data_IF_068975705378
#
_entry.id   IF_068975705378
#
_cell.length_a   1.000
_cell.length_b   1.000
_cell.length_c   1.000
_cell.angle_alpha   90.00
_cell.angle_beta   90.00
_cell.angle_gamma   90.00
#
_symmetry.space_group_name_H-M   'P 1'
#
loop_
_entity.id
_entity.type
_entity.pdbx_description
1 polymer ?
#
# COMPACT_ATOMS: atom_id res chain seq x y z
N UNK A 1 -4.76 10.15 -16.05
CA UNK A 1 -4.06 11.05 -15.02
C UNK A 1 -2.40 11.48 -14.88
N UNK A 2 -1.70 10.51 -15.10
CA UNK A 2 -0.17 11.04 -15.71
C UNK A 2 -0.37 11.88 -16.76
N UNK A 3 -1.18 11.23 -18.25
CA UNK A 3 -0.99 12.34 -19.30
C UNK A 3 -1.22 13.53 -19.07
N UNK A 4 -1.95 14.33 -17.79
CA UNK A 4 -2.11 15.20 -17.52
C UNK A 4 -1.55 16.40 -16.99
N UNK A 5 -0.72 15.64 -16.03
CA UNK A 5 0.45 15.66 -15.23
C UNK A 5 1.72 16.09 -16.20
N UNK A 6 2.29 15.57 -16.73
CA UNK A 6 3.07 15.43 -18.14
C UNK A 6 3.46 16.39 -19.17
N UNK A 7 2.00 16.68 -19.80
CA UNK A 7 1.69 17.65 -20.86
C UNK A 7 2.05 19.53 -20.49
N UNK A 8 2.58 19.41 -21.31
CA UNK A 8 2.65 21.15 -20.95
C UNK A 8 1.59 22.09 -21.36
N UNK A 9 0.67 21.67 -21.98
CA UNK A 9 -0.18 22.42 -22.40
C UNK A 9 -1.66 21.99 -21.10
N UNK A 10 -1.42 21.41 -20.43
CA UNK A 10 -2.42 20.53 -19.34
C UNK A 10 -2.00 21.37 -17.59
N UNK A 11 -1.05 21.89 -18.02
CA UNK A 11 0.08 22.30 -16.46
C UNK A 11 -1.51 23.28 -15.92
N UNK A 12 -1.02 23.32 -14.75
CA UNK A 12 -2.56 23.95 -14.04
C UNK A 12 -3.72 23.20 -13.89
N UNK A 13 -3.77 21.96 -14.37
CA UNK A 13 -5.38 21.20 -14.14
C UNK A 13 -5.13 20.30 -13.47
N UNK A 14 -6.64 21.10 -12.23
CA UNK A 14 -6.29 19.77 -11.11
C UNK A 14 -6.57 18.35 -11.39
N UNK A 15 -6.17 17.57 -10.80
CA UNK A 15 -6.61 16.25 -11.05
C UNK A 15 -7.81 15.94 -9.67
N UNK A 16 -8.75 15.45 -9.64
CA UNK A 16 -10.29 15.12 -8.75
C UNK A 16 -9.03 13.98 -7.59
N UNK A 17 -9.67 13.87 -6.80
CA UNK A 17 -9.23 12.85 -5.20
C UNK A 17 -9.68 11.23 -6.10
N UNK A 18 -8.12 10.95 -5.82
CA UNK A 18 -8.04 9.12 -6.28
C UNK A 18 -9.31 8.61 -5.37
N UNK A 19 -9.65 9.09 -4.25
CA UNK A 19 -10.42 8.05 -3.21
C UNK A 19 -11.32 8.74 -3.86
N UNK A 20 -12.13 9.64 -4.88
CA UNK A 20 -13.14 9.80 -5.50
C UNK A 20 -13.59 9.38 -6.57
N UNK A 21 -12.33 9.13 -7.58
CA UNK A 21 -12.60 8.33 -8.72
C UNK A 21 -12.36 6.63 -8.32
N UNK A 22 -11.78 6.34 -7.43
CA UNK A 22 -11.48 5.11 -7.79
C UNK A 22 -12.14 4.52 -5.54
N UNK A 23 -13.46 5.20 -5.31
CA UNK A 23 -13.92 4.31 -4.08
C UNK A 23 -13.89 3.38 -3.00
N UNK A 24 -13.97 2.03 -4.49
CA UNK A 24 -13.51 0.72 -4.07
C UNK A 24 -12.03 0.35 -3.00
N UNK A 25 -11.22 1.39 -3.62
CA UNK A 25 -9.73 1.36 -2.99
C UNK A 25 -9.11 2.26 -1.87
N UNK A 26 -10.83 3.28 -0.88
CA UNK A 26 -10.17 3.59 0.08
C UNK A 26 -10.98 3.42 0.52
N UNK A 27 -12.24 2.98 0.76
CA UNK A 27 -14.20 2.35 1.47
C UNK A 27 -13.89 1.15 1.57
N UNK A 28 -13.91 0.21 2.76
CA UNK A 28 -14.30 -0.94 3.67
C UNK A 28 -15.44 -1.26 2.26
N UNK A 29 -15.04 -2.69 2.26
CA UNK A 29 -16.31 -3.46 1.05
C UNK A 29 -17.38 -3.49 1.53
N UNK A 30 -17.95 -3.29 2.52
CA UNK A 30 -18.91 -3.53 3.86
C UNK A 30 -19.88 -2.41 3.40
N UNK A 31 -18.99 -0.96 3.30
CA UNK A 31 -19.73 0.45 3.12
C UNK A 31 -20.01 0.42 2.04
N UNK A 32 -19.35 0.06 0.71
CA UNK A 32 -19.80 -0.01 -0.34
C UNK A 32 -21.43 -0.51 -0.79
N UNK A 33 -21.12 -2.07 -0.08
CA UNK A 33 -22.45 -2.99 -0.39
C UNK A 33 -23.31 -2.52 0.33
N UNK A 34 -23.36 -1.74 1.71
CA UNK A 34 -24.53 -1.09 2.18
C UNK A 34 -25.31 -0.11 1.25
N UNK A 35 -24.51 0.69 0.67
CA UNK A 35 -24.46 1.72 0.01
C UNK A 35 -24.95 1.24 -1.62
N UNK A 36 -24.50 0.43 -2.06
CA UNK A 36 -25.14 -0.54 -3.24
C UNK A 36 -26.88 -0.73 -2.80
N UNK A 37 -27.06 -1.63 -1.63
CA UNK A 37 -28.36 -2.10 -1.50
C UNK A 37 -28.86 -1.12 -0.68
N UNK A 38 -28.99 0.37 -0.48
CA UNK A 38 -29.31 1.66 -0.60
C UNK A 38 -29.98 1.85 -1.66
N UNK A 39 -29.05 2.22 -2.45
CA UNK A 39 -29.47 2.56 -4.26
C UNK A 39 -30.24 2.18 -4.70
N UNK A 40 -30.42 -0.09 -4.66
CA UNK A 40 -31.32 -0.86 -5.11
C UNK A 40 -32.96 -0.25 -4.56
N UNK A 41 -33.12 0.27 -3.21
CA UNK A 41 -34.30 0.25 -2.41
C UNK A 41 -34.48 1.77 -3.16
N UNK A 42 -34.00 2.24 -3.68
CA UNK A 42 -34.00 3.68 -4.60
C UNK A 42 -33.86 4.78 -3.52
N UNK A 43 -33.23 4.95 -2.60
CA UNK A 43 -32.88 5.98 -1.94
C UNK A 43 -31.65 6.96 -2.45
N UNK A 44 -32.25 7.68 -2.47
CA UNK A 44 -31.31 8.87 -3.46
C UNK A 44 -30.18 9.84 -2.86
N UNK A 45 -29.76 9.70 -1.12
CA UNK A 45 -29.02 10.04 -0.26
C UNK A 45 -29.08 9.22 0.88
N UNK A 46 -27.79 8.37 1.36
CA UNK A 46 -27.45 8.06 2.27
C UNK A 46 -26.35 7.91 2.87
N UNK A 47 -26.24 8.13 4.30
CA UNK A 47 -24.76 8.42 5.16
C UNK A 47 -24.37 6.80 5.59
N UNK A 48 -23.15 6.49 5.32
CA UNK A 48 -22.74 4.92 5.23
C UNK A 48 -21.27 4.87 6.39
N UNK A 49 -21.69 4.49 7.22
CA UNK A 49 -20.39 4.87 7.91
C UNK A 49 -19.08 3.48 7.72
N UNK A 50 -17.98 4.31 7.11
CA UNK A 50 -16.61 3.05 6.38
C UNK A 50 -16.00 3.28 7.99
N UNK A 51 -15.86 1.99 8.16
CA UNK A 51 -14.44 1.62 9.37
C UNK A 51 -13.54 0.73 8.65
N UNK A 52 -12.61 1.81 8.22
CA UNK A 52 -11.32 0.73 7.83
C UNK A 52 -10.29 0.71 9.11
N UNK A 53 -10.30 1.09 10.05
CA UNK A 53 -9.56 1.28 10.94
C UNK A 53 -9.59 -0.16 12.27
N UNK A 54 -10.76 -0.78 11.57
CA UNK A 54 -11.25 -2.11 12.45
C UNK A 54 -10.06 -3.17 13.09
N UNK A 55 -9.88 -2.56 14.62
CA UNK A 55 -9.91 -3.44 15.29
C UNK A 55 -11.06 -4.27 15.90
N UNK A 56 -11.27 -5.61 15.47
CA UNK A 56 -12.49 -5.90 15.66
C UNK A 56 -12.86 -6.58 16.82
N UNK A 57 -11.44 -7.23 17.78
CA UNK A 57 -11.78 -7.30 18.90
C UNK A 57 -12.32 -6.57 20.43
N UNK A 58 -11.65 -4.87 19.95
CA UNK A 58 -11.99 -4.12 21.02
C UNK A 58 -13.82 -3.50 20.80
N UNK A 59 -14.35 -2.96 20.08
CA UNK A 59 -15.51 -3.00 19.78
C UNK A 59 -16.40 -3.86 20.14
N UNK A 60 -16.55 -4.72 19.76
CA UNK A 60 -17.39 -6.15 20.05
C UNK A 60 -18.31 -6.33 21.60
N UNK A 61 -16.91 -5.62 22.59
CA UNK A 61 -17.50 -6.11 23.51
C UNK A 61 -17.76 -4.81 24.47
N UNK A 62 -17.93 -3.84 23.76
CA UNK A 62 -18.56 -2.57 24.58
C UNK A 62 -19.96 -2.43 23.79
N UNK A 63 -20.28 -3.11 22.72
CA UNK A 63 -21.75 -2.61 21.45
C UNK A 63 -22.67 -3.80 22.50
N UNK A 64 -22.03 -4.84 23.28
CA UNK A 64 -23.40 -6.02 23.51
C UNK A 64 -23.70 -5.56 24.57
N UNK A 65 -23.50 -4.29 25.66
CA UNK A 65 -24.39 -3.63 26.56
C UNK A 65 -25.24 -2.38 26.71
N UNK A 66 -25.42 -1.58 25.06
CA UNK A 66 -26.02 -0.80 25.21
C UNK A 66 -27.13 -0.40 23.72
N UNK A 67 -27.02 -1.39 23.25
CA UNK A 67 -28.32 -1.09 22.18
C UNK A 67 -29.07 -2.60 21.59
N UNK A 68 -29.89 -3.02 21.94
CA UNK A 68 -31.14 -3.58 21.43
C UNK A 68 -31.92 -3.25 20.45
N UNK A 69 -31.14 -3.70 18.97
CA UNK A 69 -32.49 -3.58 17.95
C UNK A 69 -31.39 -4.51 16.05
N UNK A 70 -32.11 -5.71 16.42
CA UNK A 70 -31.64 -6.27 15.46
C UNK A 70 -31.78 -6.03 14.19
N UNK A 71 -31.43 -5.40 13.12
CA UNK A 71 -31.68 -5.96 11.45
C UNK A 71 -30.69 -6.50 11.13
N UNK A 72 -31.48 -7.79 10.76
CA UNK A 72 -31.06 -9.17 10.66
C UNK A 72 -30.91 -8.88 9.07
N UNK A 73 -30.04 -8.74 8.41
CA UNK A 73 -29.44 -8.92 7.04
C UNK A 73 -28.44 -10.40 7.17
N UNK A 74 -28.68 -11.31 6.34
CA UNK A 74 -27.90 -12.92 6.28
C UNK A 74 -26.44 -12.71 6.52
N UNK A 75 -26.02 -12.56 7.55
CA UNK A 75 -24.36 -12.38 7.96
C UNK A 75 -23.60 -13.83 7.80
N UNK A 76 -23.90 -14.86 7.12
CA UNK A 76 -23.64 -16.59 6.54
C UNK A 76 -23.01 -16.34 5.80
N UNK A 77 -22.42 -15.41 4.98
CA UNK A 77 -21.42 -15.91 4.03
C UNK A 77 -19.96 -15.01 4.65
N UNK A 78 -19.87 -14.29 5.64
CA UNK A 78 -19.26 -13.53 6.63
C UNK A 78 -18.35 -14.06 7.74
N UNK A 79 -18.83 -14.81 8.25
CA UNK A 79 -18.40 -15.52 9.65
C UNK A 79 -17.22 -16.55 9.06
N UNK A 80 -17.07 -17.24 7.92
CA UNK A 80 -16.29 -18.31 7.91
C UNK A 80 -14.75 -17.69 7.82
N UNK A 81 -14.95 -16.45 6.79
CA UNK A 81 -13.45 -16.16 6.69
C UNK A 81 -13.29 -14.98 7.60
N UNK A 82 -14.06 -14.60 8.61
CA UNK A 82 -13.47 -13.44 9.91
C UNK A 82 -13.04 -14.45 10.56
N UNK A 83 -13.73 -15.40 11.01
CA UNK A 83 -13.27 -16.04 12.65
C UNK A 83 -11.80 -16.73 12.38
N UNK A 84 -11.43 -16.61 11.19
CA UNK A 84 -10.37 -17.55 10.93
C UNK A 84 -8.78 -16.87 11.08
N UNK A 85 -9.48 -15.58 10.59
CA UNK A 85 -8.03 -14.36 10.81
C UNK A 85 -7.94 -13.03 11.94
N UNK A 86 -9.40 -13.36 13.04
CA UNK A 86 -9.45 -12.32 14.08
C UNK A 86 -9.27 -12.79 15.18
N UNK A 87 -8.38 -13.95 15.36
CA UNK A 87 -7.84 -14.47 16.73
C UNK A 87 -6.51 -14.27 16.91
N UNK A 88 -5.49 -13.78 16.00
CA UNK A 88 -4.28 -13.22 16.59
C UNK A 88 -3.65 -12.12 16.59
N UNK A 89 -3.64 -11.15 17.71
CA UNK A 89 -3.21 -9.92 17.93
C UNK A 89 -1.93 -9.06 16.87
N UNK A 90 -3.09 -8.70 16.12
CA UNK A 90 -2.12 -8.26 15.07
C UNK A 90 -1.63 -7.25 15.64
N UNK A 91 -0.20 -6.60 16.29
CA UNK A 91 0.00 -5.48 16.36
C UNK A 91 -0.17 -4.14 15.67
N UNK A 92 -0.25 -4.52 14.56
CA UNK A 92 -0.09 -3.90 13.76
C UNK A 92 -1.08 -2.77 13.50
N UNK A 93 -2.35 -3.30 13.72
CA UNK A 93 -3.26 -2.82 13.47
C UNK A 93 -3.81 -1.55 14.48
N UNK A 94 -2.35 -1.39 14.88
CA UNK A 94 -2.64 -0.53 16.20
C UNK A 94 -2.19 1.22 15.31
N UNK A 95 -1.93 0.73 14.26
CA UNK A 95 -1.28 1.79 13.37
C UNK A 95 -2.74 2.47 12.31
N UNK A 96 -3.72 1.24 12.45
CA UNK A 96 -4.10 1.38 11.41
C UNK A 96 -5.03 2.62 10.82
N UNK A 97 -5.43 3.59 11.82
CA UNK A 97 -5.67 5.26 11.51
C UNK A 97 -5.10 5.66 10.33
N UNK A 98 -3.35 5.36 10.77
CA UNK A 98 -2.76 5.82 9.56
C UNK A 98 -2.07 5.78 8.51
N UNK A 99 -2.27 4.10 8.68
CA UNK A 99 -1.84 3.07 7.18
C UNK A 99 -3.46 3.14 6.43
N UNK A 100 -4.30 3.49 6.85
CA UNK A 100 -5.62 3.52 6.08
C UNK A 100 -6.54 5.19 5.97
N UNK A 101 -5.82 6.03 6.09
CA UNK A 101 -6.05 7.05 6.34
C UNK A 101 -6.24 7.22 4.78
N UNK A 102 -7.15 8.02 3.91
CA UNK A 102 -7.57 8.38 2.61
C UNK A 102 -6.02 9.41 2.16
N UNK A 103 -6.51 10.71 3.13
CA UNK A 103 -5.13 11.34 2.39
C UNK A 103 -3.56 10.45 2.22
N UNK A 104 -3.04 9.89 3.28
CA UNK A 104 -1.83 9.38 3.22
C UNK A 104 -1.98 8.44 1.88
N UNK A 105 -2.78 7.52 1.39
CA UNK A 105 -2.62 6.80 0.67
C UNK A 105 -3.18 6.97 -0.40
N UNK A 106 -3.68 7.99 -0.98
CA UNK A 106 -4.13 9.58 -2.07
C UNK A 106 -2.52 10.03 -2.16
N UNK A 107 -1.81 10.42 -1.61
CA UNK A 107 -0.31 11.36 -1.66
C UNK A 107 0.45 9.82 -2.34
N UNK A 108 0.41 9.00 -1.90
CA UNK A 108 1.19 8.14 -2.39
C UNK A 108 0.71 7.48 -3.77
N UNK A 109 -0.18 7.45 -4.08
CA UNK A 109 -0.92 7.12 -5.25
C UNK A 109 -0.57 8.58 -6.40
N UNK A 110 -0.60 9.84 -5.40
CA UNK A 110 -0.16 10.90 -6.45
C UNK A 110 1.44 11.17 -6.81
N UNK A 111 2.50 10.45 -5.88
CA UNK A 111 3.70 10.12 -5.87
C UNK A 111 4.23 9.20 -7.40
N UNK A 112 3.20 8.34 -7.37
CA UNK A 112 3.32 7.38 -8.54
C UNK A 112 2.71 7.72 -9.79
N UNK A 113 1.63 8.79 -9.97
CA UNK A 113 1.17 9.53 -10.83
C UNK A 113 2.83 10.62 -11.50
N UNK A 114 3.25 11.20 -10.49
CA UNK A 114 3.85 12.46 -11.05
C UNK A 114 5.67 11.60 -10.70
N UNK A 115 5.84 10.54 -10.94
CA UNK A 115 7.12 10.08 -11.00
C UNK A 115 6.98 8.33 -11.14
N UNK A 116 5.96 7.65 -12.35
CA UNK A 116 6.13 6.70 -12.64
C UNK A 116 7.36 5.78 -13.23
N UNK A 117 7.55 4.63 -12.22
CA UNK A 117 9.04 4.19 -12.24
C UNK A 117 8.96 3.50 -13.79
N UNK A 118 8.26 3.25 -15.22
CA UNK A 118 7.60 3.00 -16.25
C UNK A 118 8.43 4.44 -17.46
N UNK A 119 8.22 5.33 -16.90
CA UNK A 119 8.05 6.69 -17.81
C UNK A 119 9.75 6.83 -18.24
N UNK A 120 9.90 7.47 -19.30
CA UNK A 120 11.13 7.90 -19.76
C UNK A 120 11.39 9.35 -20.06
N UNK A 121 11.69 10.36 -19.15
CA UNK A 121 11.71 11.75 -19.07
C UNK A 121 12.40 12.02 -20.21
N UNK A 122 13.66 11.13 -20.63
CA UNK A 122 14.93 11.84 -21.81
C UNK A 122 13.85 11.98 -23.10
N UNK A 123 12.83 10.66 -23.34
CA UNK A 123 12.31 11.05 -24.54
C UNK A 123 11.37 12.01 -24.83
N UNK A 124 10.73 12.45 -24.15
CA UNK A 124 10.21 13.42 -23.63
C UNK A 124 10.22 14.77 -23.30
N UNK A 125 12.10 14.77 -23.51
CA UNK A 125 12.43 16.10 -23.52
C UNK A 125 11.73 17.36 -22.74
N UNK A 126 11.70 16.35 -20.90
CA UNK A 126 11.28 16.98 -19.93
C UNK A 126 12.77 17.39 -19.33
N UNK A 127 12.93 18.34 -18.73
CA UNK A 127 14.12 18.67 -18.12
C UNK A 127 14.53 18.06 -16.94
N UNK A 128 13.56 17.90 -16.25
CA UNK A 128 13.88 17.69 -14.65
C UNK A 128 14.19 16.27 -14.09
N UNK A 129 14.93 15.31 -14.80
CA UNK A 129 15.65 13.98 -14.79
C UNK A 129 16.67 14.02 -13.71
N UNK A 130 17.38 15.38 -13.71
CA UNK A 130 18.44 14.87 -12.57
C UNK A 130 17.48 14.70 -11.47
N UNK A 131 18.48 13.42 -10.75
CA UNK A 131 17.72 13.47 -9.30
C UNK A 131 16.23 12.55 -9.34
N UNK A 132 16.10 11.47 -10.24
CA UNK A 132 14.74 10.45 -10.38
C UNK A 132 15.24 9.63 -9.20
N UNK A 133 16.27 9.03 -9.08
CA UNK A 133 16.53 7.78 -8.04
C UNK A 133 16.52 8.73 -6.41
N UNK A 134 17.37 9.88 -6.32
CA UNK A 134 17.81 10.65 -5.48
C UNK A 134 15.62 10.81 -4.73
N UNK A 135 15.47 11.52 -5.33
CA UNK A 135 13.89 12.30 -4.81
C UNK A 135 12.73 10.82 -4.57
N UNK A 136 13.34 9.47 -4.96
CA UNK A 136 12.43 8.24 -5.10
C UNK A 136 12.94 7.77 -3.65
N UNK A 137 14.22 7.56 -3.36
CA UNK A 137 15.28 7.33 -2.06
C UNK A 137 14.65 7.98 -1.04
N UNK A 138 15.27 9.48 -1.56
CA UNK A 138 14.43 10.55 -0.17
C UNK A 138 12.32 10.19 -0.23
N UNK A 139 11.82 10.73 -0.95
CA UNK A 139 10.22 9.96 -0.57
C UNK A 139 10.03 8.58 -0.01
N UNK A 140 11.00 7.73 0.08
CA UNK A 140 10.59 6.17 0.87
C UNK A 140 11.09 6.19 2.16
N UNK A 141 12.58 7.07 2.23
CA UNK A 141 13.20 7.30 3.47
C UNK A 141 11.93 7.85 4.81
N UNK A 142 11.75 9.36 4.12
CA UNK A 142 10.72 10.31 4.58
C UNK A 142 9.28 9.44 5.08
N UNK A 143 8.82 8.64 4.27
CA UNK A 143 7.60 7.95 4.69
C UNK A 143 8.00 6.98 5.55
N UNK A 144 8.96 6.28 5.51
CA UNK A 144 9.49 5.05 6.96
C UNK A 144 9.96 5.64 7.95
N UNK A 145 10.71 7.05 8.02
CA UNK A 145 10.44 7.38 9.43
C UNK A 145 9.42 8.11 9.95
N UNK A 146 8.49 8.44 8.97
CA UNK A 146 7.22 9.09 9.71
C UNK A 146 6.22 7.94 10.32
N UNK A 147 6.16 6.66 9.27
CA UNK A 147 5.25 5.36 9.87
C UNK A 147 6.24 5.26 11.30
N UNK A 148 7.41 5.20 10.99
CA UNK A 148 8.11 4.52 12.33
C UNK A 148 7.80 5.60 13.63
N UNK A 149 7.37 6.75 13.72
CA UNK A 149 7.12 7.68 15.10
C UNK A 149 5.51 7.20 15.11
N UNK A 150 4.78 6.96 14.21
CA UNK A 150 3.53 6.56 14.78
C UNK A 150 3.51 5.25 15.56
N UNK A 151 4.48 3.84 15.23
CA UNK A 151 4.63 2.91 16.00
C UNK A 151 5.24 3.22 16.73
N UNK A 152 5.96 3.84 17.21
CA UNK A 152 6.78 4.09 18.42
C UNK A 152 5.38 4.95 19.61
N UNK A 153 4.76 5.56 18.95
CA UNK A 153 3.78 6.34 19.67
C UNK A 153 2.33 5.36 20.32
N UNK A 154 2.24 4.10 19.37
CA UNK A 154 1.43 3.08 19.89
C UNK A 154 2.35 2.17 20.25
N UNK A 155 3.38 2.18 20.93
CA UNK A 155 4.32 0.86 21.50
C UNK A 155 4.55 -0.20 20.39
N UNK A 156 4.82 0.08 18.93
CA UNK A 156 5.33 -0.97 18.76
C UNK A 156 6.86 -0.68 18.32
N UNK A 157 7.62 -1.75 18.17
CA UNK A 157 9.17 -1.73 17.52
C UNK A 157 8.67 -1.17 15.59
N UNK A 158 10.59 -0.74 15.58
CA UNK A 158 10.79 0.22 14.35
C UNK A 158 10.10 -0.77 13.42
N UNK A 159 9.57 -0.51 12.32
CA UNK A 159 9.91 -1.62 10.94
C UNK A 159 11.28 -2.25 11.05
N UNK A 160 10.72 -3.67 10.81
CA UNK A 160 11.97 -4.66 10.49
C UNK A 160 12.32 -4.82 8.81
N UNK A 161 13.64 -5.09 8.82
CA UNK A 161 13.79 -5.68 7.10
C UNK A 161 13.48 -6.76 7.01
N UNK A 162 13.10 -6.93 5.58
CA UNK A 162 11.94 -8.29 5.13
C UNK A 162 13.00 -9.01 5.30
N UNK A 163 13.06 -10.06 5.70
CA UNK A 163 14.20 -12.07 5.55
C UNK A 163 13.55 -13.13 4.66
N UNK A 164 14.48 -13.13 3.90
CA UNK A 164 14.01 -14.33 2.68
C UNK A 164 13.67 -15.56 3.36
N UNK A 165 14.74 -15.28 5.03
CA UNK A 165 14.51 -17.25 5.54
C UNK A 165 13.42 -17.12 6.72
N UNK A 166 12.80 -15.88 6.95
CA UNK A 166 11.68 -16.16 7.98
C UNK A 166 10.07 -15.83 7.46
N UNK A 167 9.66 -16.63 7.94
CA UNK A 167 8.27 -16.70 8.01
C UNK A 167 7.62 -14.89 7.79
N UNK A 168 6.68 -14.61 6.67
CA UNK A 168 6.05 -13.39 7.18
C UNK A 168 4.99 -13.34 8.69
N UNK A 169 4.98 -12.92 9.41
CA UNK A 169 4.58 -13.03 10.86
C UNK A 169 3.28 -12.29 10.00
N UNK A 170 3.63 -10.65 10.14
CA UNK A 170 1.95 -10.29 9.84
C UNK A 170 1.12 -10.43 8.66
N UNK A 171 0.09 -10.81 8.91
CA UNK A 171 -0.82 -11.54 7.95
C UNK A 171 -1.82 -9.58 7.93
N UNK A 172 -2.41 -9.64 6.67
CA UNK A 172 -2.91 -8.66 6.31
C UNK A 172 -4.35 -9.07 5.47
N UNK A 173 -5.52 -8.23 5.71
CA UNK A 173 -7.13 -8.14 4.95
C UNK A 173 -7.35 -7.22 4.99
N UNK A 174 -7.32 -6.93 3.27
CA UNK A 174 -7.68 -5.44 2.87
C UNK A 174 -8.80 -4.90 3.23
N UNK A 175 -9.65 -5.52 3.20
CA UNK A 175 -11.20 -5.60 3.36
C UNK A 175 -11.49 -4.86 2.13
N UNK A 176 -11.17 -5.10 1.16
CA UNK A 176 -11.33 -4.13 -0.31
C UNK A 176 -11.94 -5.13 -0.65
N UNK A 177 -12.49 -4.62 -2.13
CA UNK A 177 -13.34 -5.42 -3.17
C UNK A 177 -12.92 -4.57 -4.74
N UNK A 178 -12.74 -5.19 -5.68
CA UNK A 178 -12.46 -4.31 -7.11
C UNK A 178 -14.27 -4.52 -7.85
N UNK A 179 -13.80 -3.23 -8.76
CA UNK A 179 -15.35 -2.71 -9.10
C UNK A 179 -15.95 -4.33 -9.84
N UNK A 180 -15.43 -5.28 -10.55
CA UNK A 180 -16.20 -6.45 -10.77
C UNK A 180 -16.47 -7.39 -9.53
N UNK A 181 -16.24 -6.85 -8.75
CA UNK A 181 -16.87 -7.87 -7.22
C UNK A 181 -16.01 -9.11 -6.84
N UNK A 182 -14.49 -8.85 -7.01
CA UNK A 182 -13.52 -9.66 -6.80
C UNK A 182 -13.05 -8.85 -5.25
N UNK A 183 -12.93 -10.22 -4.47
CA UNK A 183 -12.56 -9.55 -2.98
C UNK A 183 -10.61 -9.03 -3.20
N UNK A 184 -10.26 -8.50 -3.04
CA UNK A 184 -8.74 -7.96 -3.03
C UNK A 184 -7.75 -9.01 -1.91
N UNK A 185 -7.20 -9.70 -2.58
CA UNK A 185 -6.42 -10.88 -1.90
C UNK A 185 -5.93 -10.67 -0.63
N UNK A 186 -6.23 -11.49 0.43
CA UNK A 186 -5.94 -10.94 2.26
C UNK A 186 -4.46 -12.29 2.48
N UNK A 187 -3.82 -11.56 3.41
CA UNK A 187 -2.44 -12.79 3.17
C UNK A 187 -2.64 -13.14 4.93
N UNK A 188 -2.56 -14.39 5.14
CA UNK A 188 -2.71 -14.95 6.53
C UNK A 188 -1.55 -14.58 7.52
N UNK A 189 -1.39 -14.77 8.43
CA UNK A 189 -0.49 -14.19 9.28
C UNK A 189 0.78 -15.75 9.63
N UNK A 190 2.00 -15.22 9.65
CA UNK A 190 2.88 -16.56 9.79
C UNK A 190 3.23 -17.51 8.61
N UNK A 191 2.81 -16.64 7.24
CA UNK A 191 2.86 -17.53 6.33
C UNK A 191 4.39 -17.88 5.78
N UNK A 192 5.08 -18.95 5.07
CA UNK A 192 6.12 -19.30 5.08
C UNK A 192 6.06 -18.82 3.27
N UNK A 193 7.59 -17.91 3.41
CA UNK A 193 7.58 -17.85 2.00
C UNK A 193 8.12 -18.84 1.06
N UNK A 194 8.71 -20.06 1.26
CA UNK A 194 8.81 -21.00 0.56
C UNK A 194 8.01 -21.52 -0.40
N UNK A 195 6.78 -21.37 0.32
CA UNK A 195 5.55 -21.96 -0.36
C UNK A 195 4.66 -20.50 -1.73
N UNK A 196 5.49 -19.70 -2.15
CA UNK A 196 5.52 -18.79 -3.09
C UNK A 196 5.93 -19.33 -3.95
N UNK A 197 5.88 -19.05 -4.97
CA UNK A 197 6.02 -19.35 -6.69
C UNK A 197 8.16 -18.95 -6.54
N UNK A 198 8.69 -20.03 -6.69
CA UNK A 198 10.21 -20.42 -6.48
C UNK A 198 11.03 -19.10 -7.61
N UNK A 199 10.06 -19.41 -9.23
CA UNK A 199 10.34 -18.29 -9.94
C UNK A 199 10.75 -17.29 -9.30
N UNK A 200 10.05 -16.23 -8.84
CA UNK A 200 9.85 -15.44 -8.51
C UNK A 200 10.70 -15.04 -7.24
N UNK A 201 10.73 -15.86 -6.33
CA UNK A 201 11.41 -15.35 -5.24
C UNK A 201 13.31 -15.77 -5.67
N UNK A 202 13.30 -16.37 -6.41
CA UNK A 202 14.82 -16.77 -6.94
C UNK A 202 14.93 -15.35 -7.71
N UNK A 203 13.95 -14.94 -8.27
CA UNK A 203 14.64 -12.93 -9.02
C UNK A 203 14.33 -12.10 -8.30
N UNK A 204 14.08 -12.00 -6.89
CA UNK A 204 14.08 -11.52 -5.95
C UNK A 204 15.23 -11.52 -5.23
N UNK A 205 16.08 -12.72 -4.92
CA UNK A 205 17.20 -13.50 -4.13
C UNK A 205 18.43 -12.62 -4.55
N UNK A 206 18.13 -12.75 -6.49
CA UNK A 206 19.09 -12.30 -7.43
C UNK A 206 19.51 -10.49 -7.27
N UNK A 207 17.99 -10.40 -7.09
CA UNK A 207 18.10 -8.82 -6.97
C UNK A 207 19.02 -8.11 -5.77
N UNK A 208 18.55 -8.88 -4.70
CA UNK A 208 18.86 -8.32 -3.78
C UNK A 208 20.81 -8.62 -3.32
N UNK A 209 20.97 -9.53 -3.95
CA UNK A 209 22.93 -9.77 -3.98
C UNK A 209 23.19 -9.20 -5.52
N UNK A 210 22.63 -8.60 -6.18
CA UNK A 210 23.20 -7.88 -7.54
C UNK A 210 23.44 -6.83 -6.72
N UNK A 211 22.43 -5.78 -5.79
CA UNK A 211 22.31 -4.38 -5.37
C UNK A 211 23.70 -4.59 -3.96
N UNK A 212 24.09 -5.69 -3.60
CA UNK A 212 25.18 -5.80 -2.48
C UNK A 212 26.37 -6.06 -2.95
N UNK A 213 26.07 -6.78 -4.15
CA UNK A 213 27.74 -6.88 -5.26
C UNK A 213 28.27 -5.36 -5.51
N UNK A 214 27.06 -5.11 -5.90
CA UNK A 214 27.07 -3.39 -6.44
C UNK A 214 28.00 -2.69 -5.64
N UNK A 215 27.01 -2.40 -4.44
CA UNK A 215 27.55 -1.77 -3.30
C UNK A 215 29.04 -2.00 -2.77
N UNK A 216 29.03 -3.52 -2.69
CA UNK A 216 31.00 -4.22 -2.42
C UNK A 216 31.74 -3.85 -2.87
N UNK A 217 31.22 -3.94 -4.34
CA UNK A 217 32.46 -3.49 -5.58
C UNK A 217 32.67 -2.53 -5.61
N UNK A 218 31.19 -0.87 -4.82
CA UNK A 218 31.53 0.10 -5.30
C UNK A 218 31.35 0.35 -7.25
N UNK A 219 30.48 -0.14 -8.00
CA UNK A 219 30.65 -0.57 -9.17
C UNK A 219 29.60 -0.98 -9.87
N UNK A 220 28.80 -0.53 -10.63
CA UNK A 220 27.58 -0.91 -11.43
C UNK A 220 28.25 -1.82 -12.76
N UNK A 221 27.23 -2.45 -13.17
CA UNK A 221 27.37 -3.05 -14.62
C UNK A 221 25.88 -1.92 -15.75
N UNK A 222 26.47 -1.85 -15.95
CA UNK A 222 25.33 -0.43 -16.97
C UNK A 222 24.58 -1.71 -18.11
N UNK A 223 23.69 -1.31 -18.68
CA UNK A 223 22.70 -2.03 -19.76
C UNK A 223 23.41 -2.29 -20.92
N UNK A 224 24.57 -1.36 -21.19
CA UNK A 224 25.34 -2.02 -22.45
C UNK A 224 26.94 -2.46 -21.68
N UNK A 225 26.22 -3.03 -20.84
CA UNK A 225 27.40 -4.27 -20.46
C UNK A 225 29.11 -3.45 -19.90
N UNK A 226 29.21 -2.19 -20.00
CA UNK A 226 30.14 -1.39 -19.35
C UNK A 226 30.03 -1.16 -17.73
N UNK A 227 31.36 -0.72 -16.90
CA UNK A 227 30.97 -0.96 -15.88
C UNK A 227 31.39 0.61 -15.58
N UNK A 228 30.67 1.10 -14.16
CA UNK A 228 30.50 2.80 -14.35
C UNK A 228 30.57 2.72 -12.45
N UNK A 229 32.03 3.77 -12.55
CA UNK A 229 31.94 3.56 -10.52
C UNK A 229 30.84 3.82 -9.60
N UNK A 230 30.76 3.59 -8.50
CA UNK A 230 30.04 3.97 -7.95
C UNK A 230 30.83 5.31 -7.02
N UNK A 231 30.00 6.67 -6.30
CA UNK A 231 31.23 7.55 -5.79
C UNK A 231 29.96 8.52 -5.07
N UNK A 232 30.19 8.96 -4.18
CA UNK A 232 29.09 10.18 -3.19
C UNK A 232 28.48 10.74 -3.88
N UNK A 233 27.98 10.92 -5.24
CA UNK A 233 27.60 12.25 -5.76
C UNK A 233 26.93 11.23 -6.85
N UNK A 234 26.56 10.09 -7.63
CA UNK A 234 26.10 9.38 -8.17
C UNK A 234 25.59 7.76 -7.61
N UNK A 235 26.44 7.88 -6.41
CA UNK A 235 25.79 6.21 -6.16
C UNK A 235 24.36 6.08 -5.83
N UNK A 236 23.58 7.15 -4.80
CA UNK A 236 22.56 7.21 -5.04
C UNK A 236 21.23 7.17 -5.92
N UNK A 237 21.57 8.18 -6.67
CA UNK A 237 21.11 8.12 -7.80
C UNK A 237 20.76 6.98 -8.95
N UNK A 238 22.13 6.17 -9.34
CA UNK A 238 21.99 5.12 -9.66
C UNK A 238 21.56 3.62 -9.05
N UNK A 239 21.72 3.43 -7.63
CA UNK A 239 21.38 2.37 -7.35
C UNK A 239 19.89 2.35 -7.10
N UNK A 240 18.99 3.71 -6.41
CA UNK A 240 17.73 3.79 -7.01
C UNK A 240 17.13 3.74 -8.05
N UNK A 241 17.92 3.78 -9.34
CA UNK A 241 17.06 3.58 -10.62
C UNK A 241 17.28 2.16 -11.14
#
# INVERSE_FOLDING_TARGET
>A
SVAIVKRPDTQGVALPPQSEVYPQLYVNAQAIQQAQNYKQQGQKQVFVQSNNTNNYAYYQQQQQQENQQPFHYQQQYQNFYDQQYQNQYNYESRVAYFTEDVNLNQQFAYQQIYYPAWFNSQKYSQKTQYQNGEAFYYYLQQILARYNLERYANNLPTAQPFQFNQKVQPGYNPQLQYHNGQPVPARPNNIDINYANSFYLQQLNNMDRRIADAIDGRQVKNINGGKQALNAENGVEILSN
#
